data_IF_670218330521
#
_entry.id   IF_670218330521
#
_cell.length_a   1.000
_cell.length_b   1.000
_cell.length_c   1.000
_cell.angle_alpha   90.00
_cell.angle_beta   90.00
_cell.angle_gamma   90.00
#
_symmetry.space_group_name_H-M   'P 1'
#
loop_
_entity.id
_entity.type
_entity.pdbx_description
1 polymer ?
#
# COMPACT_ATOMS: atom_id res chain seq x y z
N UNK A 1 13.92 12.00 -9.95
CA UNK A 1 12.97 10.36 -10.35
C UNK A 1 11.08 10.87 -10.94
N UNK A 2 11.65 10.43 -12.38
CA UNK A 2 10.41 10.78 -12.58
C UNK A 2 9.00 10.13 -12.33
N UNK A 3 8.14 10.20 -11.12
CA UNK A 3 7.42 9.06 -11.21
C UNK A 3 6.14 10.26 -10.96
N UNK A 4 5.05 9.53 -11.39
CA UNK A 4 3.37 10.06 -11.31
C UNK A 4 3.10 9.15 -11.17
N UNK A 5 1.50 9.40 -10.36
CA UNK A 5 0.35 8.40 -9.92
C UNK A 5 -0.58 9.29 -10.94
N UNK A 6 -1.42 8.03 -11.86
CA UNK A 6 -2.56 8.48 -12.55
C UNK A 6 -3.71 7.52 -12.03
N UNK A 7 -4.63 7.94 -11.72
CA UNK A 7 -6.15 8.02 -10.64
C UNK A 7 -6.51 6.21 -11.75
N UNK A 8 -6.98 5.75 -11.32
CA UNK A 8 -7.40 4.02 -12.14
C UNK A 8 -8.29 4.20 -12.03
N UNK A 9 -8.82 3.40 -13.02
CA UNK A 9 -10.11 3.51 -13.44
C UNK A 9 -11.05 2.03 -13.44
N UNK A 10 -11.79 1.48 -13.54
CA UNK A 10 -12.47 -0.27 -13.81
C UNK A 10 -11.58 -0.58 -14.76
N UNK A 11 -11.19 -0.03 -15.88
CA UNK A 11 -10.66 -0.67 -16.62
C UNK A 11 -8.83 -1.04 -16.64
N UNK A 12 -8.55 -0.65 -15.57
CA UNK A 12 -7.15 -0.82 -14.97
C UNK A 12 -7.48 -2.29 -14.18
N UNK A 13 -8.44 -2.76 -13.66
CA UNK A 13 -8.88 -3.67 -12.95
C UNK A 13 -7.75 -4.99 -13.10
N UNK A 14 -7.55 -5.10 -14.22
CA UNK A 14 -6.58 -6.43 -14.23
C UNK A 14 -5.16 -6.19 -14.17
N UNK A 15 -4.68 -5.04 -14.71
CA UNK A 15 -3.29 -4.63 -15.17
C UNK A 15 -3.24 -4.60 -13.38
N UNK A 16 -3.86 -3.42 -12.46
CA UNK A 16 -3.42 -3.49 -11.10
C UNK A 16 -3.54 -5.18 -10.25
N UNK A 17 -4.35 -5.76 -10.45
CA UNK A 17 -4.37 -6.94 -9.45
C UNK A 17 -2.90 -7.71 -10.64
N UNK A 18 -3.17 -7.60 -11.52
CA UNK A 18 -1.92 -8.90 -11.84
C UNK A 18 -0.59 -8.64 -11.60
N UNK A 19 -0.59 -6.86 -11.08
CA UNK A 19 1.07 -6.44 -10.38
C UNK A 19 0.82 -6.60 -8.79
N UNK A 20 -0.32 -6.69 -8.21
CA UNK A 20 -0.43 -7.27 -7.04
C UNK A 20 -0.26 -8.29 -6.87
N UNK A 21 -0.67 -9.31 -7.63
CA UNK A 21 -0.40 -10.92 -7.16
C UNK A 21 1.33 -11.31 -7.57
N UNK A 22 2.02 -10.63 -8.62
CA UNK A 22 3.30 -10.54 -8.63
C UNK A 22 4.13 -10.16 -7.89
N UNK A 23 3.80 -9.08 -7.09
CA UNK A 23 4.24 -8.05 -6.22
C UNK A 23 4.41 -9.15 -4.61
N UNK A 24 3.33 -9.48 -4.34
CA UNK A 24 3.03 -10.17 -2.89
C UNK A 24 3.23 -11.71 -3.34
N UNK A 25 3.07 -12.42 -3.95
CA UNK A 25 3.96 -14.07 -4.67
C UNK A 25 4.82 -14.22 -3.71
N UNK A 26 5.83 -13.81 -3.66
CA UNK A 26 7.19 -14.45 -2.27
C UNK A 26 6.63 -14.24 -1.03
N UNK A 27 6.27 -13.19 -0.56
CA UNK A 27 5.07 -12.91 0.96
C UNK A 27 4.25 -14.07 0.88
N UNK A 28 3.91 -14.82 0.02
CA UNK A 28 2.35 -15.46 0.30
C UNK A 28 3.29 -16.79 0.17
N UNK A 29 4.28 -16.92 -0.36
CA UNK A 29 5.03 -18.35 -0.34
C UNK A 29 6.09 -18.09 1.09
N UNK A 30 6.21 -17.24 1.69
CA UNK A 30 6.72 -17.30 3.00
C UNK A 30 6.00 -17.28 3.84
N UNK A 31 4.98 -16.72 4.33
CA UNK A 31 4.25 -16.69 5.35
C UNK A 31 2.91 -17.78 5.53
N UNK A 32 2.57 -18.07 4.03
CA UNK A 32 1.10 -18.85 3.94
C UNK A 32 0.05 -18.57 4.51
N UNK A 33 -0.01 -17.12 4.05
CA UNK A 33 -1.33 -16.25 5.18
C UNK A 33 -2.58 -16.48 4.19
N UNK A 34 -2.97 -17.04 3.46
CA UNK A 34 -3.78 -17.41 1.90
C UNK A 34 -4.76 -16.76 2.35
N UNK A 35 -6.02 -16.60 3.78
CA UNK A 35 -6.92 -16.11 3.44
C UNK A 35 -7.10 -14.57 3.93
N UNK A 36 -5.52 -13.89 3.80
CA UNK A 36 -5.56 -12.15 4.09
C UNK A 36 -4.27 -11.71 3.44
N UNK A 37 -3.50 -12.58 2.46
CA UNK A 37 -2.54 -12.04 1.72
C UNK A 37 -2.88 -11.11 0.38
N UNK A 38 -2.45 -10.54 0.22
CA UNK A 38 -3.10 -9.57 -0.80
C UNK A 38 -2.48 -10.17 -2.50
N UNK A 39 -1.06 -11.43 -1.74
CA UNK A 39 -0.99 -12.22 -3.58
C UNK A 39 -1.77 -13.58 -3.55
N UNK A 40 -2.74 -13.28 -3.04
CA UNK A 40 -4.04 -14.70 -2.92
C UNK A 40 -5.45 -13.95 -3.61
N UNK A 41 -5.16 -12.78 -3.24
CA UNK A 41 -6.69 -12.44 -3.41
C UNK A 41 -7.38 -12.13 -4.80
N UNK A 42 -9.06 -12.41 -5.52
CA UNK A 42 -9.55 -12.37 -6.57
C UNK A 42 -9.45 -10.97 -7.34
N UNK A 43 -9.26 -11.36 -8.66
CA UNK A 43 -9.67 -9.97 -9.35
C UNK A 43 -10.45 -9.47 -8.96
N UNK A 44 -12.07 -9.87 -8.28
CA UNK A 44 -13.18 -9.46 -7.94
C UNK A 44 -12.98 -8.49 -6.85
N UNK A 45 -11.91 -8.77 -5.86
CA UNK A 45 -10.83 -7.38 -4.60
C UNK A 45 -10.89 -6.40 -5.10
N UNK A 46 -9.97 -6.57 -6.35
CA UNK A 46 -9.44 -5.25 -7.27
C UNK A 46 -10.60 -4.76 -7.15
N UNK A 47 -11.90 -5.22 -8.48
CA UNK A 47 -13.04 -4.25 -8.76
C UNK A 47 -13.84 -3.28 -7.75
N UNK A 48 -14.14 -4.19 -6.89
CA UNK A 48 -14.71 -3.77 -5.55
C UNK A 48 -14.52 -2.74 -4.70
N UNK A 49 -12.97 -2.86 -4.71
CA UNK A 49 -11.86 -1.41 -4.36
C UNK A 49 -12.34 -0.34 -5.07
N UNK A 50 -12.05 -0.43 -6.24
CA UNK A 50 -12.18 0.62 -7.70
C UNK A 50 -13.56 1.07 -7.37
N UNK A 51 -14.52 0.68 -7.15
CA UNK A 51 -15.57 1.00 -6.97
C UNK A 51 -16.42 1.68 -5.55
N UNK A 52 -15.33 1.57 -4.56
CA UNK A 52 -15.61 1.86 -3.57
C UNK A 52 -15.29 3.70 -3.31
N UNK A 53 -16.70 4.57 -3.04
CA UNK A 53 -16.33 5.83 -3.09
C UNK A 53 -15.38 6.47 -2.40
N UNK A 54 -14.92 5.68 -1.06
CA UNK A 54 -13.94 6.14 -0.09
C UNK A 54 -12.71 5.81 -0.51
N UNK A 55 -12.69 5.20 -1.71
CA UNK A 55 -11.20 4.49 -1.89
C UNK A 55 -10.37 5.46 -3.44
N UNK A 56 -9.81 5.93 -3.30
CA UNK A 56 -8.60 6.43 -4.79
C UNK A 56 -7.49 5.57 -4.80
N UNK A 57 -7.56 4.86 -5.98
CA UNK A 57 -6.80 4.13 -6.30
C UNK A 57 -6.06 4.53 -7.55
N UNK A 58 -4.35 4.46 -7.18
CA UNK A 58 -3.45 4.95 -8.49
C UNK A 58 -2.55 3.88 -9.03
N UNK A 59 -2.48 3.99 -10.42
CA UNK A 59 -1.30 3.31 -10.89
C UNK A 59 0.13 3.91 -10.84
N UNK A 60 1.29 3.62 -10.38
CA UNK A 60 2.96 4.09 -9.97
C UNK A 60 3.17 4.17 -11.38
N UNK A 61 3.37 5.18 -11.97
CA UNK A 61 4.36 5.35 -13.20
C UNK A 61 5.54 5.54 -12.64
N UNK A 62 6.66 4.98 -13.17
CA UNK A 62 8.14 5.23 -13.37
C UNK A 62 8.11 5.44 -14.74
N UNK A 63 9.22 6.63 -15.52
CA UNK A 63 9.45 6.98 -16.78
C UNK A 63 8.65 6.29 -17.31
N UNK A 64 7.23 6.62 -17.06
CA UNK A 64 6.13 6.04 -18.08
C UNK A 64 5.51 4.56 -18.15
N UNK A 65 6.40 3.88 -17.36
CA UNK A 65 6.44 2.61 -17.17
C UNK A 65 4.94 2.71 -16.17
N UNK A 66 4.39 0.94 -16.04
CA UNK A 66 3.55 0.93 -14.44
C UNK A 66 4.15 0.12 -14.06
N UNK A 67 4.78 0.71 -12.89
CA UNK A 67 5.64 -0.38 -11.74
C UNK A 67 4.92 -0.85 -10.54
N UNK A 68 3.57 -0.27 -10.34
CA UNK A 68 3.03 -1.04 -8.81
C UNK A 68 1.47 0.05 -9.12
N UNK A 69 1.02 -0.02 -7.71
CA UNK A 69 0.09 0.26 -7.13
C UNK A 69 -0.13 0.51 -6.03
N UNK A 70 -0.92 2.08 -5.18
CA UNK A 70 -1.40 2.44 -4.17
C UNK A 70 -2.92 2.51 -4.15
N UNK A 71 -3.76 2.27 -3.09
CA UNK A 71 -4.51 2.25 -2.44
C UNK A 71 -4.86 3.05 -1.08
N UNK A 72 -5.61 4.37 -1.37
CA UNK A 72 -5.60 5.72 -0.58
C UNK A 72 -7.43 5.58 0.16
N UNK A 73 -7.50 4.83 1.56
CA UNK A 73 -9.06 5.08 1.60
C UNK A 73 -8.90 6.11 2.29
N UNK A 74 -10.06 6.91 2.16
CA UNK A 74 -10.90 8.44 3.22
C UNK A 74 -11.48 8.06 3.77
N UNK A 75 -11.40 7.98 5.31
CA UNK A 75 -12.24 8.06 6.68
C UNK A 75 -12.44 9.63 6.94
N UNK A 76 -13.25 9.30 7.93
CA UNK A 76 -14.18 10.50 8.57
C UNK A 76 -14.18 11.68 7.44
N UNK A 77 -14.66 11.68 6.76
CA UNK A 77 -15.21 12.50 5.29
C UNK A 77 -13.35 13.21 4.92
N UNK A 78 -12.05 12.22 4.66
CA UNK A 78 -11.07 12.34 4.42
C UNK A 78 -9.79 12.80 5.49
N UNK A 79 -10.32 13.59 6.55
CA UNK A 79 -9.44 13.51 7.97
C UNK A 79 -8.57 12.67 8.30
N UNK A 80 -8.97 11.45 7.72
CA UNK A 80 -8.29 10.14 8.06
C UNK A 80 -7.91 9.36 7.27
N UNK A 81 -6.79 8.81 6.58
CA UNK A 81 -6.23 8.52 5.37
C UNK A 81 -5.32 6.86 5.97
N UNK A 82 -6.23 5.88 5.26
CA UNK A 82 -5.03 4.67 5.26
C UNK A 82 -4.75 4.58 4.15
N UNK A 83 -3.14 3.63 3.69
CA UNK A 83 -2.92 3.38 2.82
C UNK A 83 -2.54 1.54 2.83
N UNK A 84 -3.11 0.91 2.00
CA UNK A 84 -3.41 -0.40 1.57
C UNK A 84 -4.32 -0.92 0.49
N UNK A 85 -3.38 -1.47 -0.32
CA UNK A 85 -1.93 -1.53 -0.53
C UNK A 85 -1.26 -1.39 -0.95
N UNK A 86 -0.12 -1.07 -0.74
CA UNK A 86 1.10 -0.50 -1.71
C UNK A 86 1.86 -1.59 -2.37
N UNK A 87 2.15 -1.60 -3.41
CA UNK A 87 3.22 -2.28 -3.84
C UNK A 87 3.95 -1.74 -5.49
N UNK A 88 5.43 -2.43 -5.31
CA UNK A 88 5.78 -2.12 -6.58
C UNK A 88 6.40 -3.05 -6.86
N UNK A 89 6.24 -3.53 -8.10
CA UNK A 89 6.85 -4.64 -8.59
C UNK A 89 8.64 -4.89 -8.78
N UNK A 90 8.58 -5.85 -8.18
CA UNK A 90 9.81 -6.79 -7.90
C UNK A 90 11.43 -5.84 -8.72
N UNK A 91 11.31 -6.29 -9.72
CA UNK A 91 12.44 -5.33 -10.51
C UNK A 91 12.26 -3.78 -10.53
N UNK A 92 11.54 -3.22 -9.62
CA UNK A 92 11.37 -1.61 -9.78
C UNK A 92 11.75 -1.14 -8.06
N UNK A 93 11.69 -2.48 -6.79
CA UNK A 93 12.07 -2.47 -5.43
C UNK A 93 13.41 -1.87 -5.06
N UNK A 94 13.60 -1.31 -4.17
CA UNK A 94 14.76 -0.59 -3.60
C UNK A 94 15.45 0.33 -4.36
N UNK A 95 14.68 1.49 -4.87
CA UNK A 95 15.33 2.73 -6.05
C UNK A 95 14.89 3.63 -5.45
N UNK A 96 13.88 3.48 -4.11
CA UNK A 96 12.90 4.66 -3.44
C UNK A 96 11.75 5.76 -3.80
N UNK A 97 11.24 4.37 -4.79
CA UNK A 97 9.91 4.71 -5.54
C UNK A 97 9.15 4.70 -4.68
N UNK A 98 8.71 4.20 -3.68
CA UNK A 98 8.09 4.12 -2.78
C UNK A 98 7.77 5.29 -1.80
N UNK A 99 9.35 5.67 -1.11
CA UNK A 99 9.82 6.79 -0.39
C UNK A 99 8.61 8.23 -1.37
N UNK A 100 9.18 7.87 -2.60
CA UNK A 100 8.59 8.94 -3.22
C UNK A 100 7.28 8.94 -3.58
N UNK A 101 6.11 8.12 -3.56
CA UNK A 101 5.10 8.14 -3.90
C UNK A 101 4.65 8.52 -2.38
N UNK A 102 4.88 7.99 -1.03
CA UNK A 102 4.29 8.96 0.42
C UNK A 102 4.70 10.42 -0.19
N UNK A 103 5.93 11.07 -0.28
CA UNK A 103 5.66 12.62 -0.76
C UNK A 103 4.68 12.99 -1.70
N UNK A 104 4.69 12.40 -2.32
CA UNK A 104 3.25 13.02 -3.53
C UNK A 104 1.99 12.77 -3.01
N UNK A 105 1.52 12.09 -2.16
CA UNK A 105 0.20 11.40 -1.74
C UNK A 105 0.40 12.08 -0.21
N UNK A 106 1.30 12.82 0.92
CA UNK A 106 1.33 13.73 1.66
C UNK A 106 1.12 15.02 0.92
N UNK A 107 1.62 15.06 0.37
CA UNK A 107 1.28 17.02 -0.57
C UNK A 107 0.15 16.90 -1.25
N UNK A 108 -0.81 15.74 -1.98
CA UNK A 108 -2.18 15.98 -2.13
C UNK A 108 -2.97 15.82 -1.45
N UNK A 109 -2.70 14.91 -0.60
CA UNK A 109 -3.99 15.03 0.95
C UNK A 109 -3.16 15.35 1.81
N UNK A 110 -4.05 15.91 2.77
CA UNK A 110 -3.93 16.15 3.89
C UNK A 110 -4.43 16.47 5.28
N UNK A 111 -4.71 14.95 5.63
CA UNK A 111 -5.95 14.31 6.61
C UNK A 111 -4.99 15.18 7.93
N UNK A 112 -6.79 16.04 8.27
CA UNK A 112 -5.91 16.38 9.74
C UNK A 112 -6.06 15.38 10.80
N UNK A 113 -6.60 14.11 10.86
CA UNK A 113 -6.48 13.23 11.83
C UNK A 113 -4.85 12.10 11.15
N UNK A 114 -4.93 12.94 10.07
CA UNK A 114 -3.34 11.73 9.62
C UNK A 114 -3.32 10.85 9.22
N UNK A 115 -2.00 9.93 8.85
CA UNK A 115 -2.24 9.02 8.05
C UNK A 115 -2.17 7.49 9.12
N UNK A 116 -3.04 6.40 8.52
CA UNK A 116 -3.06 5.32 9.35
C UNK A 116 -2.34 4.01 7.78
N UNK A 117 -1.19 2.65 8.58
CA UNK A 117 -1.12 1.61 7.67
C UNK A 117 -0.69 0.51 8.55
N UNK A 118 -0.49 -0.52 7.84
CA UNK A 118 0.06 -1.95 8.79
C UNK A 118 0.77 -2.79 7.99
N UNK A 119 1.83 -3.09 8.00
CA UNK A 119 2.76 -4.20 7.46
C UNK A 119 3.00 -5.22 8.33
N UNK A 120 3.72 -6.38 7.74
CA UNK A 120 4.12 -7.32 8.51
C UNK A 120 5.33 -7.12 9.26
N UNK A 121 5.16 -7.52 10.75
CA UNK A 121 6.22 -6.92 11.76
C UNK A 121 7.98 -7.77 11.19
N UNK A 122 7.72 -8.45 10.48
CA UNK A 122 8.79 -9.55 10.56
C UNK A 122 9.56 -8.67 9.15
N UNK A 123 9.12 -8.13 7.91
CA UNK A 123 9.25 -7.79 6.38
C UNK A 123 10.38 -6.41 7.31
N UNK A 124 11.41 -6.54 8.14
CA UNK A 124 12.33 -5.27 8.08
C UNK A 124 12.43 -4.22 7.69
N UNK A 125 12.23 -4.72 6.05
CA UNK A 125 12.84 -3.50 5.58
C UNK A 125 11.45 -2.74 5.26
N UNK A 126 10.15 -2.92 5.29
CA UNK A 126 9.21 -2.12 5.25
C UNK A 126 9.01 -1.51 6.25
N UNK A 127 9.60 -2.08 7.62
CA UNK A 127 8.86 -1.46 9.18
C UNK A 127 10.25 -0.01 8.97
N UNK A 128 11.46 -0.32 8.54
CA UNK A 128 12.33 0.58 8.29
C UNK A 128 11.93 1.75 7.56
N UNK A 129 11.18 1.41 6.31
CA UNK A 129 10.78 2.53 5.44
C UNK A 129 9.78 3.90 6.08
N UNK A 130 8.63 2.73 6.46
CA UNK A 130 7.90 3.76 7.46
C UNK A 130 8.72 4.34 8.26
N UNK A 131 9.15 4.29 9.10
CA UNK A 131 9.92 4.72 10.59
C UNK A 131 10.79 5.73 9.78
N UNK A 132 11.44 5.57 8.54
CA UNK A 132 12.24 6.35 8.04
C UNK A 132 11.30 7.89 7.45
N UNK A 133 10.32 7.43 7.01
CA UNK A 133 9.48 8.88 6.69
C UNK A 133 8.73 9.21 7.80
N UNK A 134 8.59 8.79 8.61
CA UNK A 134 7.91 9.63 9.93
C UNK A 134 6.95 9.07 10.40
N UNK A 135 6.22 8.07 10.09
CA UNK A 135 5.56 6.89 10.87
C UNK A 135 6.13 5.84 11.90
N UNK A 136 5.19 6.22 13.16
CA UNK A 136 5.52 5.61 14.35
C UNK A 136 4.21 4.38 14.94
N UNK A 137 4.94 3.54 15.29
CA UNK A 137 4.12 2.06 16.02
C UNK A 137 3.12 2.73 16.44
N UNK A 138 1.50 2.22 17.09
CA UNK A 138 0.68 2.43 17.53
C UNK A 138 0.88 1.67 18.84
N UNK A 139 1.40 0.28 19.06
CA UNK A 139 1.55 -0.14 20.06
C UNK A 139 0.15 -1.34 19.72
N UNK A 140 -0.34 -1.43 18.78
CA UNK A 140 -1.42 -2.79 18.14
C UNK A 140 -0.41 -3.71 17.40
N UNK A 141 -0.83 -4.56 17.70
CA UNK A 141 0.19 -6.07 17.19
C UNK A 141 -0.52 -7.08 16.86
N UNK A 142 -1.06 -7.68 15.49
CA UNK A 142 -2.17 -8.72 15.12
C UNK A 142 -1.50 -10.05 15.00
N UNK A 143 -1.64 -10.94 15.88
CA UNK A 143 -1.09 -12.58 15.39
C UNK A 143 -1.62 -12.81 14.24
N UNK A 144 -1.00 -13.52 13.47
CA UNK A 144 -1.52 -14.02 12.01
C UNK A 144 -0.96 -15.28 12.07
N UNK A 145 -0.25 -15.93 12.03
CA UNK A 145 0.24 -17.57 12.53
C UNK A 145 1.42 -17.50 13.47
N UNK A 146 1.73 -18.49 13.41
CA UNK A 146 3.48 -18.82 14.06
C UNK A 146 4.76 -18.19 13.42
N UNK A 147 4.52 -17.12 12.40
CA UNK A 147 5.59 -16.87 11.65
C UNK A 147 5.67 -15.13 11.00
N UNK A 148 4.67 -14.33 11.67
CA UNK A 148 3.94 -13.34 10.96
C UNK A 148 3.02 -12.61 11.88
N UNK A 149 3.44 -11.58 12.20
CA UNK A 149 2.33 -10.84 13.02
C UNK A 149 2.30 -9.34 11.66
N UNK A 150 1.19 -8.90 12.01
CA UNK A 150 0.79 -7.76 11.64
C UNK A 150 0.83 -6.13 12.47
N UNK A 151 1.75 -5.16 12.55
CA UNK A 151 1.53 -4.14 13.01
C UNK A 151 1.21 -2.69 12.65
N UNK A 152 0.92 -2.30 13.43
CA UNK A 152 -0.13 -0.70 13.20
C UNK A 152 0.94 0.33 13.31
N UNK A 153 0.29 1.23 12.28
CA UNK A 153 2.05 2.48 12.21
C UNK A 153 0.57 3.68 12.06
N UNK A 154 0.73 4.74 12.56
CA UNK A 154 0.57 6.07 12.21
C UNK A 154 1.61 7.30 11.63
N UNK A 155 0.83 8.19 10.86
CA UNK A 155 1.79 9.30 10.90
C UNK A 155 0.59 10.61 10.81
N UNK A 156 0.85 11.63 11.75
CA UNK A 156 0.13 12.72 12.28
C UNK A 156 1.07 13.58 11.45
N UNK A 157 0.47 14.94 10.96
CA UNK A 157 1.04 16.12 10.96
C UNK A 157 0.81 16.82 12.04
N UNK A 158 1.87 17.76 12.11
CA UNK A 158 2.18 18.47 13.28
C UNK A 158 1.56 19.77 12.29
#
# INVERSE_FOLDING_TARGET
>A
MNIILVKATLEDANEIHQMQIITFKTLLEKYQDYDISPGNEKLERTISRLNEEITDYYIIKFNKESVGGIRIRRYEEGDLCKVGPLFILPEYQNKGIAQNVFKIIEEKYKPKNGWILDTILQEKGNCYLYEKIGYKKTGQIENINDNMDIVFYEKKDI
#
